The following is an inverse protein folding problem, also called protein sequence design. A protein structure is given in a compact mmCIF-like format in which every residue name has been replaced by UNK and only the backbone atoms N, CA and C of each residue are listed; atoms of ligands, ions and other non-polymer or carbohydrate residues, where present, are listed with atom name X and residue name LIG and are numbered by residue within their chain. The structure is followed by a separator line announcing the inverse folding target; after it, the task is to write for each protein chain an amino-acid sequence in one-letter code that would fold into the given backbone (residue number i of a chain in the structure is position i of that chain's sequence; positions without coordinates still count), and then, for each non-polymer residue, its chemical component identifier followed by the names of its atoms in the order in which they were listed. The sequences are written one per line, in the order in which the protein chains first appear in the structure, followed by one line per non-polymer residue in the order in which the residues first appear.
data_IF_395576769913
#
_entry.id   IF_395576769913
#
_cell.length_a   1.000
_cell.length_b   1.000
_cell.length_c   1.000
_cell.angle_alpha   90.00
_cell.angle_beta   90.00
_cell.angle_gamma   90.00
#
_symmetry.space_group_name_H-M   'P 1'
#
loop_
_entity.id
_entity.type
_entity.pdbx_description
1 polymer ?
#
# COMPACT_ATOMS: atom_id res chain seq x y z
N UNK A 1 28.40 9.97 26.70
CA UNK A 1 26.75 10.15 26.99
C UNK A 1 26.84 11.11 25.02
N UNK A 2 27.25 11.83 24.26
CA UNK A 2 27.10 12.44 23.16
C UNK A 2 27.00 11.51 22.31
N UNK A 3 28.02 10.56 21.72
CA UNK A 3 28.30 9.60 21.04
C UNK A 3 26.54 8.60 20.96
N UNK A 4 26.38 8.43 21.88
CA UNK A 4 25.34 7.56 22.32
C UNK A 4 24.47 8.24 21.66
N UNK A 5 24.06 9.38 22.07
CA UNK A 5 22.65 10.03 21.54
C UNK A 5 22.59 10.33 19.91
N UNK A 6 24.03 10.87 19.31
CA UNK A 6 23.67 10.72 18.23
C UNK A 6 23.87 9.67 16.88
N UNK A 7 24.12 8.01 17.87
CA UNK A 7 24.12 7.15 17.24
C UNK A 7 22.39 6.70 17.40
N UNK A 8 21.82 7.10 18.40
CA UNK A 8 20.09 6.46 18.57
C UNK A 8 19.84 7.53 17.50
N UNK A 9 19.68 8.95 16.94
CA UNK A 9 19.20 9.67 15.97
C UNK A 9 19.29 9.08 14.60
N UNK A 10 20.49 8.97 14.24
CA UNK A 10 20.53 8.14 13.25
C UNK A 10 20.22 6.86 12.73
N UNK A 11 20.30 6.11 14.20
CA UNK A 11 19.50 4.66 14.08
C UNK A 11 17.64 5.38 13.78
N UNK A 12 16.80 6.59 14.61
CA UNK A 12 16.20 6.87 14.19
C UNK A 12 15.42 7.46 12.77
N UNK A 13 16.51 8.11 12.55
CA UNK A 13 16.47 8.92 11.18
C UNK A 13 16.04 7.55 10.13
N UNK A 14 17.42 6.44 10.14
CA UNK A 14 17.20 5.39 9.38
C UNK A 14 15.71 4.37 9.20
N UNK A 15 15.71 4.31 10.58
CA UNK A 15 14.14 3.73 10.82
C UNK A 15 12.67 4.75 9.90
N UNK A 16 13.04 5.60 9.79
CA UNK A 16 11.83 6.43 9.07
C UNK A 16 12.05 6.53 7.89
N UNK A 17 13.35 6.74 7.31
CA UNK A 17 13.34 6.91 6.12
C UNK A 17 13.01 5.00 5.05
N UNK A 18 13.49 3.82 6.40
CA UNK A 18 12.73 2.40 5.54
C UNK A 18 11.07 2.64 5.66
N UNK A 19 10.42 2.71 6.33
CA UNK A 19 9.20 3.32 6.70
C UNK A 19 8.60 3.87 5.64
N UNK A 20 9.41 4.76 5.33
CA UNK A 20 8.56 5.75 4.21
C UNK A 20 8.77 5.04 3.12
N UNK A 21 9.96 4.44 3.09
CA UNK A 21 10.45 4.32 1.84
C UNK A 21 9.77 2.28 1.42
N UNK A 22 8.96 1.48 2.67
CA UNK A 22 8.14 0.17 2.43
C UNK A 22 6.34 0.88 2.40
N UNK A 23 6.22 1.99 3.21
CA UNK A 23 4.88 2.74 2.69
C UNK A 23 4.47 2.98 1.28
N UNK A 24 5.50 3.64 0.62
CA UNK A 24 5.64 4.06 -0.93
C UNK A 24 5.28 3.29 -1.98
N UNK A 25 6.48 1.90 -0.96
CA UNK A 25 6.32 0.89 -2.07
C UNK A 25 4.73 0.03 -1.73
N UNK A 26 4.16 -0.19 -0.98
CA UNK A 26 3.22 -0.63 -0.64
C UNK A 26 2.04 0.20 -1.05
N UNK A 27 1.99 1.52 -1.41
CA UNK A 27 1.31 2.29 -2.51
C UNK A 27 1.39 1.79 -3.56
N UNK A 28 2.43 1.76 -4.50
CA UNK A 28 2.14 1.62 -5.72
C UNK A 28 1.61 -0.41 -5.86
N UNK A 29 2.43 -0.59 -4.84
CA UNK A 29 1.53 -2.35 -5.30
C UNK A 29 -0.09 -2.58 -5.42
N UNK A 30 -0.70 -1.37 -4.08
CA UNK A 30 -2.01 -1.78 -4.11
C UNK A 30 -2.35 -1.00 -5.20
N UNK A 31 -1.95 0.25 -5.74
CA UNK A 31 -2.03 0.77 -7.10
C UNK A 31 -2.35 -0.14 -8.47
N UNK A 32 -1.41 -0.65 -8.29
CA UNK A 32 -0.90 -1.66 -9.44
C UNK A 32 -2.01 -3.16 -9.41
N UNK A 33 -2.34 -3.76 -8.26
CA UNK A 33 -3.24 -4.62 -8.01
C UNK A 33 -4.92 -3.96 -7.97
N UNK A 34 -5.19 -2.74 -7.95
CA UNK A 34 -6.45 -2.55 -8.37
C UNK A 34 -6.80 -1.74 -9.65
N UNK A 35 -5.23 -1.61 -10.42
CA UNK A 35 -5.10 -1.71 -11.90
C UNK A 35 -5.55 -3.30 -12.79
N UNK A 36 -5.11 -4.19 -12.09
CA UNK A 36 -5.45 -5.71 -12.52
C UNK A 36 -6.77 -6.08 -12.38
N UNK A 37 -7.33 -5.50 -11.14
CA UNK A 37 -8.31 -6.09 -11.07
C UNK A 37 -9.37 -5.37 -11.21
N UNK A 38 -9.08 -4.72 -11.94
CA UNK A 38 -10.12 -3.75 -12.96
C UNK A 38 -10.36 -4.52 -14.37
N UNK A 39 -8.95 -4.29 -14.82
CA UNK A 39 -8.96 -5.26 -15.92
C UNK A 39 -9.14 -6.64 -16.32
N UNK A 40 -8.97 -7.83 -14.71
CA UNK A 40 -9.92 -8.36 -14.56
C UNK A 40 -11.41 -8.79 -14.57
N UNK A 41 -12.10 -7.47 -14.48
CA UNK A 41 -13.70 -7.27 -14.04
C UNK A 41 -14.20 -7.17 -15.38
N UNK A 42 -13.38 -6.25 -16.16
CA UNK A 42 -13.45 -5.92 -17.66
C UNK A 42 -14.03 -7.32 -18.34
N UNK A 43 -13.12 -8.14 -18.83
CA UNK A 43 -13.04 -9.94 -19.03
C UNK A 43 -14.12 -10.92 -18.33
N UNK A 44 -14.93 -10.42 -17.00
CA UNK A 44 -14.95 -11.34 -16.60
C UNK A 44 -16.76 -11.88 -16.89
N UNK A 45 -16.92 -13.57 -16.71
CA UNK A 45 -18.00 -14.00 -17.01
C UNK A 45 -19.14 -12.94 -15.96
N UNK A 46 -20.74 -13.04 -16.13
CA UNK A 46 -21.69 -12.44 -15.08
C UNK A 46 -21.86 -13.09 -13.98
N UNK A 47 -21.38 -14.49 -13.67
CA UNK A 47 -21.42 -14.88 -12.43
C UNK A 47 -20.34 -14.49 -11.51
N UNK A 48 -19.15 -14.05 -12.04
CA UNK A 48 -18.08 -14.14 -10.90
C UNK A 48 -18.02 -12.77 -10.70
N UNK A 49 -18.92 -11.76 -11.35
CA UNK A 49 -18.15 -10.52 -11.95
C UNK A 49 -19.12 -9.78 -10.08
N UNK A 50 -19.52 -10.25 -9.37
CA UNK A 50 -19.71 -10.07 -7.87
C UNK A 50 -19.09 -10.05 -6.80
N UNK A 51 -18.12 -11.19 -6.84
CA UNK A 51 -16.95 -11.40 -6.52
C UNK A 51 -16.23 -10.82 -7.00
N UNK A 52 -15.47 -10.55 -7.80
CA UNK A 52 -14.71 -9.57 -8.52
C UNK A 52 -14.89 -7.98 -7.88
N UNK A 53 -16.01 -7.56 -8.12
CA UNK A 53 -16.37 -6.43 -7.60
C UNK A 53 -15.90 -6.18 -6.18
N UNK A 54 -16.33 -7.36 -5.04
CA UNK A 54 -16.48 -7.08 -3.62
C UNK A 54 -14.55 -7.24 -3.41
N UNK A 55 -13.89 -7.90 -4.54
CA UNK A 55 -12.77 -7.60 -4.44
C UNK A 55 -12.04 -6.40 -4.63
N UNK A 56 -12.00 -5.77 -5.81
CA UNK A 56 -12.15 -4.60 -5.80
C UNK A 56 -12.23 -3.36 -4.68
N UNK A 57 -13.65 -3.30 -4.63
CA UNK A 57 -13.78 -2.12 -3.22
C UNK A 57 -12.92 -2.66 -2.21
N UNK A 58 -12.26 -3.94 -2.05
CA UNK A 58 -11.78 -4.00 -0.60
C UNK A 58 -10.42 -3.32 -0.87
N UNK A 59 -9.59 -3.37 -2.30
CA UNK A 59 -8.42 -3.09 -3.02
C UNK A 59 -8.88 -1.39 -2.67
N UNK A 60 -9.65 -0.70 -2.78
CA UNK A 60 -10.07 0.62 -2.81
C UNK A 60 -9.74 1.17 -1.41
N UNK A 61 -10.82 0.48 -0.53
CA UNK A 61 -10.29 0.85 0.77
C UNK A 61 -9.21 0.39 1.39
N UNK A 62 -8.16 -0.35 0.83
CA UNK A 62 -7.04 -0.25 1.30
C UNK A 62 -6.20 0.62 1.10
N UNK A 63 -6.65 1.46 -0.49
CA UNK A 63 -5.69 2.43 -0.89
C UNK A 63 -6.37 3.90 -0.33
N UNK A 64 -7.56 3.79 -0.01
CA UNK A 64 -7.56 5.30 0.72
C UNK A 64 -6.87 4.62 2.74
N UNK A 65 -7.23 3.46 2.67
CA UNK A 65 -6.73 3.73 4.08
C UNK A 65 -4.97 4.53 4.26
N UNK A 66 -4.62 3.36 2.79
CA UNK A 66 -2.94 4.12 2.94
C UNK A 66 -2.97 5.84 2.42
N UNK A 67 -3.55 6.24 2.18
CA UNK A 67 -3.45 7.39 1.82
C UNK A 67 -3.58 8.39 2.76
N UNK A 68 -4.78 7.91 3.78
CA UNK A 68 -4.87 8.56 4.74
C UNK A 68 -3.77 8.97 6.15
N UNK A 69 -3.15 7.99 6.14
CA UNK A 69 -1.84 7.17 6.78
C UNK A 69 -0.41 8.14 6.54
N UNK A 70 -0.53 8.54 5.06
CA UNK A 70 0.80 9.34 4.45
C UNK A 70 0.49 10.74 4.16
#
# INVERSE_FOLDING_TARGET
MGEVIAFAEIVRMRRQRVARAVHARCRILIAAAITAARAELVGAPAPERPVRIARLRKLEQLEEYASALG
#
